data_IF_404361808703
#
_entry.id   IF_404361808703
#
_cell.length_a   1.000
_cell.length_b   1.000
_cell.length_c   1.000
_cell.angle_alpha   90.00
_cell.angle_beta   90.00
_cell.angle_gamma   90.00
#
_symmetry.space_group_name_H-M   'P 1'
#
loop_
_entity.id
_entity.type
_entity.pdbx_description
1 polymer ?
#
# COMPACT_ATOMS: atom_id res chain seq x y z
N UNK A 1 3.77 -25.90 21.66
CA UNK A 1 3.92 -27.29 21.00
C UNK A 1 3.61 -26.93 19.49
N UNK A 2 4.68 -27.26 18.91
CA UNK A 2 4.88 -27.19 17.13
C UNK A 2 4.54 -28.23 16.08
N UNK A 3 2.89 -27.92 15.49
CA UNK A 3 2.83 -28.55 14.57
C UNK A 3 3.73 -29.32 13.74
N UNK A 4 3.58 -30.82 13.26
CA UNK A 4 4.71 -31.31 12.29
C UNK A 4 3.80 -30.98 11.00
N UNK A 5 5.17 -30.24 10.25
CA UNK A 5 5.06 -29.02 8.97
C UNK A 5 3.93 -30.32 8.29
N UNK A 6 3.10 -30.05 7.83
CA UNK A 6 2.51 -30.97 6.83
C UNK A 6 2.90 -31.82 5.31
N UNK A 7 3.65 -32.90 5.16
CA UNK A 7 4.23 -33.09 3.93
C UNK A 7 3.56 -33.23 2.56
N UNK A 8 4.00 -31.91 1.75
CA UNK A 8 3.96 -31.76 0.73
C UNK A 8 4.11 -33.29 -0.28
N UNK A 9 2.46 -33.39 -0.82
CA UNK A 9 2.59 -34.62 -1.71
C UNK A 9 3.20 -34.47 -3.02
N UNK A 10 2.15 -33.54 -3.47
CA UNK A 10 2.68 -32.93 -5.51
C UNK A 10 2.45 -31.53 -4.94
N UNK A 11 3.07 -30.57 -6.08
CA UNK A 11 2.83 -29.21 -6.59
C UNK A 11 3.19 -28.94 -7.92
N UNK A 12 2.08 -28.25 -8.55
CA UNK A 12 2.04 -27.51 -10.02
C UNK A 12 2.30 -26.59 -10.11
N UNK A 13 3.09 -26.08 -11.03
CA UNK A 13 2.95 -24.23 -11.24
C UNK A 13 1.78 -24.23 -12.42
N UNK A 14 0.70 -23.13 -11.49
CA UNK A 14 -0.79 -22.83 -12.17
C UNK A 14 0.13 -21.27 -12.70
N UNK A 15 0.74 -20.50 -12.14
CA UNK A 15 1.12 -19.01 -12.72
C UNK A 15 2.43 -18.98 -11.94
N UNK A 16 3.07 -18.09 -12.63
CA UNK A 16 4.21 -17.79 -11.87
C UNK A 16 4.62 -16.00 -12.54
N UNK A 17 4.93 -15.01 -11.18
CA UNK A 17 5.26 -13.85 -11.73
C UNK A 17 6.68 -13.36 -11.55
N UNK A 18 7.61 -14.55 -12.06
CA UNK A 18 8.94 -14.28 -12.03
C UNK A 18 9.67 -13.13 -12.44
N UNK A 19 8.57 -12.37 -13.40
CA UNK A 19 9.16 -11.26 -14.01
C UNK A 19 9.46 -9.79 -13.18
N UNK A 20 8.89 -10.17 -12.14
CA UNK A 20 8.72 -8.77 -11.33
C UNK A 20 10.29 -8.74 -10.87
N UNK A 21 11.13 -10.03 -10.77
CA UNK A 21 12.63 -9.97 -10.17
C UNK A 21 13.52 -9.15 -11.07
N UNK A 22 12.64 -8.70 -12.41
CA UNK A 22 13.85 -8.14 -13.39
C UNK A 22 13.96 -6.54 -12.95
N UNK A 23 13.07 -5.95 -12.03
CA UNK A 23 12.81 -4.43 -11.30
C UNK A 23 12.31 -4.36 -9.69
N UNK A 24 13.77 -3.79 -9.37
CA UNK A 24 13.41 -4.18 -7.84
C UNK A 24 12.47 -3.24 -7.37
N UNK A 25 11.79 -1.99 -8.32
CA UNK A 25 10.36 -1.43 -7.78
C UNK A 25 9.44 -1.97 -7.56
N UNK A 26 9.37 -3.27 -8.90
CA UNK A 26 8.29 -3.93 -8.67
C UNK A 26 8.15 -5.39 -7.85
N UNK A 27 9.65 -5.99 -7.46
CA UNK A 27 10.05 -7.00 -6.57
C UNK A 27 9.51 -6.00 -4.88
N UNK A 28 9.64 -5.20 -4.98
CA UNK A 28 10.26 -4.33 -3.74
C UNK A 28 8.65 -4.46 -3.38
N UNK A 29 7.66 -3.53 -4.59
CA UNK A 29 6.13 -3.63 -4.37
C UNK A 29 5.61 -5.20 -4.00
N UNK A 30 5.99 -6.20 -4.81
CA UNK A 30 5.01 -7.78 -4.62
C UNK A 30 5.25 -7.99 -3.32
N UNK A 31 6.87 -7.80 -2.48
CA UNK A 31 7.16 -8.64 -1.57
C UNK A 31 6.58 -7.21 -0.28
N UNK A 32 6.83 -6.45 -0.60
CA UNK A 32 5.60 -5.48 0.31
C UNK A 32 4.36 -6.33 0.71
N UNK A 33 3.58 -6.12 -0.85
CA UNK A 33 2.37 -6.77 -0.31
C UNK A 33 2.03 -8.47 0.33
N UNK A 34 3.36 -9.23 -0.33
CA UNK A 34 2.62 -10.25 0.52
C UNK A 34 3.67 -10.85 1.99
N UNK A 35 4.57 -9.78 2.63
CA UNK A 35 4.49 -9.67 3.55
C UNK A 35 3.26 -9.01 4.79
N UNK A 36 2.67 -8.33 4.28
CA UNK A 36 1.63 -7.52 4.85
C UNK A 36 0.51 -8.58 5.07
N UNK A 37 0.34 -8.96 4.06
CA UNK A 37 -0.82 -10.24 3.72
C UNK A 37 -0.22 -11.09 5.15
N UNK A 38 0.79 -11.96 4.63
CA UNK A 38 1.42 -12.92 6.00
C UNK A 38 1.39 -12.36 7.40
N UNK A 39 1.53 -10.63 7.35
CA UNK A 39 1.00 -10.27 8.93
C UNK A 39 -0.08 -10.21 9.22
N UNK A 40 -1.48 -10.03 8.21
CA UNK A 40 -2.94 -10.02 8.31
C UNK A 40 -3.19 -11.69 8.94
N UNK A 41 -2.46 -12.65 8.29
CA UNK A 41 -3.37 -14.01 8.45
C UNK A 41 -2.84 -14.94 9.45
N UNK A 42 -3.68 -15.12 10.10
CA UNK A 42 -3.41 -16.01 10.91
C UNK A 42 -3.12 -17.21 10.64
N UNK A 43 -2.33 -18.18 11.71
CA UNK A 43 -1.82 -19.42 11.20
C UNK A 43 -3.03 -20.63 10.98
N UNK A 44 -4.31 -20.20 11.04
CA UNK A 44 -5.53 -21.01 11.12
C UNK A 44 -6.41 -20.37 10.54
N UNK A 45 -6.49 -19.40 10.04
CA UNK A 45 -7.71 -18.83 9.60
C UNK A 45 -7.33 -17.70 7.92
N UNK A 46 -8.04 -18.26 7.13
CA UNK A 46 -7.63 -17.59 5.71
C UNK A 46 -8.20 -16.12 5.91
N UNK A 47 -7.95 -14.96 5.37
CA UNK A 47 -8.06 -14.20 4.94
C UNK A 47 -9.11 -13.56 3.78
N UNK A 48 -10.01 -13.40 3.98
CA UNK A 48 -10.87 -13.56 2.60
C UNK A 48 -10.69 -12.79 1.55
N UNK A 49 -10.87 -13.00 0.48
CA UNK A 49 -10.57 -12.04 -0.68
C UNK A 49 -8.46 -11.78 -0.85
N UNK A 50 -7.99 -12.10 0.09
CA UNK A 50 -6.40 -11.45 0.04
C UNK A 50 -6.01 -12.31 -0.96
N UNK A 51 -5.95 -13.20 -1.55
CA UNK A 51 -5.97 -14.13 -2.30
C UNK A 51 -5.93 -13.74 -3.66
N UNK A 52 -7.05 -13.31 -3.98
CA UNK A 52 -7.68 -12.49 -5.25
C UNK A 52 -7.08 -11.65 -5.43
N UNK A 53 -7.16 -10.95 -4.37
CA UNK A 53 -6.61 -9.34 -4.60
C UNK A 53 -5.13 -8.99 -4.53
N UNK A 54 -3.94 -10.07 -4.08
CA UNK A 54 -2.77 -10.28 -4.03
C UNK A 54 -2.69 -10.61 -5.39
N UNK A 55 -3.09 -11.63 -6.01
CA UNK A 55 -3.22 -12.21 -7.70
C UNK A 55 -3.06 -11.07 -8.67
N UNK A 56 -3.84 -10.50 -8.60
CA UNK A 56 -4.56 -9.52 -9.49
C UNK A 56 -3.69 -8.05 -9.29
N UNK A 57 -3.04 -7.67 -7.75
CA UNK A 57 -1.66 -6.88 -7.46
C UNK A 57 -0.29 -7.22 -8.30
N UNK A 58 0.19 -8.37 -8.31
CA UNK A 58 0.97 -9.06 -9.09
C UNK A 58 1.08 -8.60 -10.04
N UNK A 59 -0.41 -9.32 -10.68
CA UNK A 59 -0.63 -9.22 -12.33
C UNK A 59 -0.09 -7.90 -12.95
N UNK A 60 -0.83 -6.65 -11.72
CA UNK A 60 -0.60 -5.48 -12.93
C UNK A 60 1.13 -4.89 -12.48
N UNK A 61 1.37 -5.35 -11.46
CA UNK A 61 2.90 -4.80 -11.53
C UNK A 61 4.23 -5.40 -12.32
N UNK A 62 3.54 -6.83 -12.57
CA UNK A 62 4.23 -7.49 -14.03
C UNK A 62 3.82 -6.96 -15.54
N UNK A 63 2.85 -6.36 -15.48
CA UNK A 63 2.20 -5.31 -16.19
C UNK A 63 3.46 -4.23 -16.69
N UNK A 64 3.40 -3.39 -15.41
CA UNK A 64 4.12 -2.61 -15.27
C UNK A 64 6.16 -2.51 -16.38
N UNK A 65 6.26 -3.93 -16.48
CA UNK A 65 7.75 -4.19 -16.83
C UNK A 65 7.99 -3.28 -18.14
N UNK A 66 6.76 -3.11 -18.91
CA UNK A 66 6.93 -2.50 -20.04
C UNK A 66 7.10 -0.79 -20.35
N UNK A 67 6.65 -0.23 -18.99
CA UNK A 67 6.47 0.79 -18.99
C UNK A 67 7.89 1.96 -18.67
N UNK A 68 7.62 3.19 -19.15
CA UNK A 68 8.96 3.99 -18.82
C UNK A 68 9.38 3.70 -17.23
N UNK A 69 10.45 3.75 -16.77
CA UNK A 69 11.53 3.84 -15.27
C UNK A 69 10.35 4.68 -14.25
N UNK A 70 10.10 5.97 -15.05
CA UNK A 70 9.93 6.21 -14.24
C UNK A 70 8.16 6.13 -13.15
N UNK A 71 7.39 5.94 -14.76
CA UNK A 71 5.84 5.31 -14.62
C UNK A 71 6.29 3.92 -13.63
N UNK A 72 7.07 3.18 -13.66
CA UNK A 72 7.17 2.06 -13.04
C UNK A 72 6.99 2.11 -11.77
N UNK A 73 8.38 2.75 -11.28
CA UNK A 73 8.20 2.95 -10.10
C UNK A 73 7.25 3.45 -9.13
N UNK A 74 6.79 4.73 -9.82
CA UNK A 74 5.58 5.24 -9.25
C UNK A 74 3.96 4.64 -9.37
N UNK A 75 3.89 4.10 -10.04
CA UNK A 75 2.94 3.12 -10.69
C UNK A 75 2.74 1.90 -9.47
N UNK A 76 4.58 1.32 -9.23
CA UNK A 76 4.74 0.65 -8.74
C UNK A 76 4.24 0.30 -6.84
N UNK A 77 4.91 2.11 -6.76
CA UNK A 77 4.48 2.30 -5.07
C UNK A 77 2.98 2.64 -5.27
N UNK A 78 2.26 3.14 -6.09
CA UNK A 78 0.81 3.68 -5.94
C UNK A 78 0.02 1.91 -5.76
N UNK A 79 0.26 1.08 -6.34
CA UNK A 79 0.09 -0.05 -6.30
C UNK A 79 -0.23 -0.87 -5.22
N UNK A 80 1.32 -1.04 -4.54
CA UNK A 80 1.17 -1.29 -2.97
C UNK A 80 0.60 -0.79 -2.28
N UNK A 81 0.67 0.75 -1.88
CA UNK A 81 0.17 1.31 -1.27
C UNK A 81 -1.62 1.17 -1.21
N UNK A 82 -2.09 0.99 -2.31
CA UNK A 82 -3.12 0.43 -2.46
C UNK A 82 -3.90 -0.75 -2.00
N UNK A 83 -3.05 -1.92 -2.59
CA UNK A 83 -3.05 -3.18 -2.16
C UNK A 83 -2.99 -2.94 -0.49
N UNK A 84 -2.17 -2.46 -0.08
CA UNK A 84 -1.54 -2.43 1.71
C UNK A 84 -3.23 -1.73 2.11
N UNK A 85 -3.65 -0.81 1.65
CA UNK A 85 -4.96 -0.11 2.41
C UNK A 85 -5.95 -1.48 2.19
N UNK A 86 -6.51 -1.82 1.23
CA UNK A 86 -7.37 -3.28 0.75
C UNK A 86 -7.12 -3.97 1.32
N UNK A 87 -5.68 -5.03 2.31
CA UNK A 87 -5.69 -5.62 2.51
C UNK A 87 -5.55 -5.74 4.32
N UNK A 88 -5.49 -4.48 4.66
CA UNK A 88 -5.89 -3.88 5.58
C UNK A 88 -7.53 -4.02 6.07
N UNK A 89 -8.28 -3.73 5.15
CA UNK A 89 -9.66 -3.16 5.04
C UNK A 89 -10.42 -5.01 5.15
N UNK A 90 -9.71 -5.89 4.46
CA UNK A 90 -10.19 -7.50 4.48
C UNK A 90 -9.79 -7.99 5.80
N UNK A 91 -8.58 -7.30 6.21
CA UNK A 91 -8.27 -7.96 8.07
C UNK A 91 -9.24 -6.80 9.11
N UNK A 92 -9.94 -6.45 8.49
CA UNK A 92 -10.76 -5.35 9.85
C UNK A 92 -9.81 -4.22 10.75
N UNK A 93 -8.54 -4.29 10.09
CA UNK A 93 -7.77 -3.19 10.21
C UNK A 93 -8.19 -2.00 9.44
N UNK A 94 -8.53 -1.06 8.75
CA UNK A 94 -9.33 -0.57 7.63
C UNK A 94 -8.79 0.91 8.51
N UNK A 95 -8.31 1.58 7.69
CA UNK A 95 -7.70 3.08 7.98
C UNK A 95 -9.55 3.83 8.24
N UNK A 96 -9.95 4.46 9.23
CA UNK A 96 -11.34 4.95 9.12
C UNK A 96 -11.02 6.23 8.89
N UNK A 97 -10.82 6.11 7.75
CA UNK A 97 -10.58 7.92 7.22
C UNK A 97 -11.38 8.56 6.29
N UNK A 98 -12.71 7.96 6.57
CA UNK A 98 -14.14 8.44 6.12
C UNK A 98 -15.10 9.72 7.63
N UNK A 99 -14.39 9.38 8.83
CA UNK A 99 -15.05 10.03 10.20
C UNK A 99 -14.07 10.48 10.23
N UNK A 100 -14.26 11.71 11.09
CA UNK A 100 -13.72 12.67 11.91
C UNK A 100 -13.28 11.92 13.51
N UNK A 101 -12.33 11.61 14.07
CA UNK A 101 -12.62 11.20 15.40
C UNK A 101 -12.73 12.20 16.51
N UNK A 102 -12.95 13.26 16.30
CA UNK A 102 -13.36 14.32 17.44
C UNK A 102 -15.01 14.50 17.45
N UNK A 103 -15.42 14.53 15.88
CA UNK A 103 -16.69 14.96 15.84
C UNK A 103 -17.85 14.14 15.70
N UNK A 104 -16.85 12.69 15.46
CA UNK A 104 -18.15 11.62 14.86
C UNK A 104 -18.54 11.58 13.38
N UNK A 105 -18.54 13.02 12.57
CA UNK A 105 -19.13 13.40 11.42
C UNK A 105 -18.17 12.58 10.05
N UNK A 106 -18.70 13.06 9.13
CA UNK A 106 -17.77 12.88 7.79
C UNK A 106 -16.21 14.08 7.67
N UNK A 107 -15.78 13.05 7.30
CA UNK A 107 -14.16 13.78 7.16
C UNK A 107 -13.93 14.19 5.85
N UNK A 108 -14.65 15.16 5.37
CA UNK A 108 -14.87 15.77 3.80
C UNK A 108 -13.27 16.39 3.75
N UNK A 109 -12.67 16.74 2.64
CA UNK A 109 -11.23 16.97 2.71
C UNK A 109 -11.93 18.25 1.81
N UNK A 110 -11.96 19.78 2.16
CA UNK A 110 -12.11 20.55 1.39
C UNK A 110 -11.07 20.95 0.25
N UNK A 111 -11.13 20.23 -0.67
CA UNK A 111 -10.31 20.86 -2.28
C UNK A 111 -10.24 22.34 -2.36
N UNK A 112 -9.05 22.54 -2.72
CA UNK A 112 -8.79 23.45 -2.50
C UNK A 112 -8.26 24.38 -1.35
N UNK A 113 -8.54 24.11 -0.92
CA UNK A 113 -8.46 24.79 0.61
C UNK A 113 -6.69 24.40 1.04
N UNK A 114 -5.49 24.98 0.74
CA UNK A 114 -4.23 24.71 1.28
C UNK A 114 -3.97 24.94 2.76
N UNK A 115 -4.52 25.49 3.77
CA UNK A 115 -4.02 25.48 5.22
C UNK A 115 -4.96 24.20 5.52
N UNK A 116 -6.06 23.38 5.11
CA UNK A 116 -6.56 22.48 5.94
C UNK A 116 -5.89 21.33 6.18
N UNK A 117 -5.63 20.96 7.03
CA UNK A 117 -4.82 19.54 7.74
C UNK A 117 -5.89 18.60 8.07
N UNK A 118 -5.78 17.10 8.16
CA UNK A 118 -5.84 16.17 8.50
C UNK A 118 -4.74 15.78 9.96
N UNK A 119 -5.12 15.59 10.97
CA UNK A 119 -3.85 14.55 11.45
C UNK A 119 -4.51 13.17 12.18
N UNK A 120 -3.07 12.87 12.09
CA UNK A 120 -3.19 11.02 12.13
C UNK A 120 -3.12 10.85 13.62
N UNK A 121 -3.66 10.40 14.55
CA UNK A 121 -3.62 9.89 15.91
C UNK A 121 -3.44 8.31 15.72
N UNK A 122 -2.29 7.52 15.77
CA UNK A 122 -2.11 6.22 15.27
C UNK A 122 -3.32 5.16 16.07
N UNK A 123 -3.43 5.22 17.41
CA UNK A 123 -4.63 4.50 18.28
C UNK A 123 -5.89 5.07 17.67
N UNK A 124 -6.33 6.05 17.38
CA UNK A 124 -7.50 6.89 17.62
C UNK A 124 -7.77 6.98 15.96
N UNK A 125 -7.17 7.13 15.08
CA UNK A 125 -7.57 7.69 13.79
C UNK A 125 -7.37 8.74 13.45
N UNK A 126 -8.11 9.77 12.26
CA UNK A 126 -8.25 10.83 11.92
C UNK A 126 -8.94 12.07 11.90
N UNK A 127 -8.45 13.29 12.15
CA UNK A 127 -9.10 14.22 12.53
C UNK A 127 -8.41 15.57 11.78
N UNK A 128 -9.86 16.39 11.59
CA UNK A 128 -9.60 17.82 10.75
C UNK A 128 -8.73 18.72 11.83
N UNK A 129 -8.17 19.48 11.23
CA UNK A 129 -7.18 20.36 11.73
C UNK A 129 -5.84 19.85 12.11
N UNK A 130 -4.88 20.60 13.12
CA UNK A 130 -3.72 20.17 13.42
C UNK A 130 -4.36 19.70 15.04
N UNK A 131 -3.90 18.73 15.68
CA UNK A 131 -3.94 17.87 16.70
C UNK A 131 -2.57 18.03 17.32
N UNK A 132 -2.93 17.96 18.80
CA UNK A 132 -1.89 17.56 19.93
C UNK A 132 -1.23 16.29 19.75
N UNK A 133 0.30 15.60 19.45
CA UNK A 133 0.67 14.27 19.22
C UNK A 133 -0.05 13.65 18.03
N UNK A 134 -0.49 14.58 17.08
CA UNK A 134 -0.21 13.68 15.72
C UNK A 134 0.64 13.66 15.34
N UNK A 135 0.94 12.30 15.10
CA UNK A 135 2.36 12.03 14.30
C UNK A 135 2.27 12.09 12.97
N UNK A 136 1.19 12.07 12.13
CA UNK A 136 1.71 12.35 10.48
C UNK A 136 0.14 13.97 10.58
N UNK A 137 0.40 14.39 9.21
CA UNK A 137 -0.59 15.67 8.45
C UNK A 137 -0.78 15.14 7.13
N UNK A 138 -2.04 14.88 6.78
CA UNK A 138 -2.25 15.35 6.02
C UNK A 138 -3.25 16.74 5.36
N UNK A 139 -2.81 17.07 4.11
CA UNK A 139 -3.98 18.13 3.38
C UNK A 139 -4.70 17.20 2.66
N UNK A 140 -5.81 18.02 2.02
CA UNK A 140 -6.74 17.82 1.93
C UNK A 140 -6.88 16.85 0.76
N UNK A 141 -6.13 17.33 -0.18
CA UNK A 141 -5.37 16.58 -1.37
C UNK A 141 -5.37 14.85 -1.38
N UNK A 142 -4.24 14.84 -0.54
CA UNK A 142 -4.19 13.68 0.56
C UNK A 142 -4.88 12.71 0.79
N UNK A 143 -5.62 13.40 1.88
CA UNK A 143 -6.97 12.68 2.17
C UNK A 143 -7.91 12.25 1.12
N UNK A 144 -8.02 13.16 0.30
CA UNK A 144 -9.15 12.28 -0.94
C UNK A 144 -8.40 11.57 -1.70
N UNK A 145 -7.25 11.59 -2.03
CA UNK A 145 -6.27 10.47 -2.53
C UNK A 145 -6.61 8.94 -2.10
N UNK A 146 -6.19 9.27 -0.30
CA UNK A 146 -6.24 8.10 0.64
C UNK A 146 -7.43 7.31 0.49
N UNK A 147 -8.62 7.96 0.68
CA UNK A 147 -10.00 8.09 0.31
C UNK A 147 -10.65 6.97 -0.52
N UNK A 148 -9.43 7.39 -1.83
CA UNK A 148 -10.32 6.43 -3.00
C UNK A 148 -9.74 5.45 -2.95
N UNK A 149 -8.91 5.21 -2.27
CA UNK A 149 -7.74 3.78 -2.43
C UNK A 149 -8.71 2.36 -2.02
N UNK A 150 -9.56 2.88 -1.62
CA UNK A 150 -10.61 1.39 -1.55
C UNK A 150 -11.32 0.87 -2.76
N UNK A 151 -11.43 1.85 -3.62
CA UNK A 151 -12.02 1.83 -4.91
C UNK A 151 -11.14 0.38 -5.75
N UNK A 152 -11.46 -0.60 -6.63
CA UNK A 152 -10.61 -1.22 -7.53
C UNK A 152 -9.52 -0.65 -8.44
N UNK A 153 -9.69 0.16 -9.11
CA UNK A 153 -8.69 0.88 -10.02
C UNK A 153 -7.62 2.26 -9.00
N UNK A 154 -6.89 2.22 -9.44
CA UNK A 154 -5.57 2.83 -9.13
C UNK A 154 -6.46 4.28 -9.36
N UNK A 155 -6.35 5.64 -8.71
CA UNK A 155 -6.80 6.70 -8.66
C UNK A 155 -6.35 7.35 -10.17
N UNK A 156 -6.62 7.80 -10.89
CA UNK A 156 -6.14 8.53 -12.30
C UNK A 156 -7.17 9.97 -12.56
N UNK A 157 -6.24 10.55 -13.19
CA UNK A 157 -6.78 12.16 -14.09
C UNK A 157 -7.47 11.79 -14.85
N UNK A 158 -8.05 12.64 -15.68
CA UNK A 158 -8.67 12.42 -16.49
C UNK A 158 -8.41 12.26 -17.81
N UNK A 159 -7.11 12.74 -17.68
CA UNK A 159 -5.78 11.94 -19.30
C UNK A 159 -5.46 10.81 -19.08
N UNK A 160 -5.61 10.32 -17.86
CA UNK A 160 -4.87 8.84 -17.83
C UNK A 160 -3.89 8.95 -16.77
N UNK A 161 -3.17 10.13 -16.11
CA UNK A 161 -2.06 9.88 -15.40
C UNK A 161 -2.55 9.76 -13.61
N UNK A 162 -1.41 8.87 -13.13
CA UNK A 162 -1.69 8.43 -11.85
C UNK A 162 -2.31 10.16 -11.50
N UNK A 163 -3.12 10.25 -10.47
CA UNK A 163 -3.07 10.75 -9.62
C UNK A 163 -2.31 11.40 -8.37
N UNK A 164 -1.60 12.31 -8.20
CA UNK A 164 -0.76 12.24 -6.72
C UNK A 164 0.80 11.66 -7.32
N UNK A 165 1.70 12.88 -7.21
CA UNK A 165 3.39 13.42 -7.11
C UNK A 165 3.77 11.75 -6.47
N UNK A 166 4.56 11.10 -6.70
CA UNK A 166 6.02 10.38 -5.63
C UNK A 166 5.74 10.47 -4.07
N UNK A 167 5.85 12.06 -4.13
CA UNK A 167 6.15 12.33 -2.97
C UNK A 167 5.12 12.47 -1.81
N UNK A 168 3.62 12.12 -2.49
CA UNK A 168 2.37 11.90 -1.94
C UNK A 168 2.42 10.36 -1.66
N UNK A 169 2.33 9.55 -2.34
CA UNK A 169 2.75 8.60 -2.26
C UNK A 169 3.66 8.01 -1.40
N UNK A 170 4.75 8.60 -1.38
CA UNK A 170 5.56 7.70 -0.47
C UNK A 170 5.47 8.27 1.17
N UNK A 171 4.37 9.86 1.72
CA UNK A 171 3.28 10.30 2.79
C UNK A 171 3.05 8.98 2.78
N UNK A 172 1.72 8.55 2.05
CA UNK A 172 1.19 7.33 2.41
C UNK A 172 1.48 6.00 2.94
N UNK A 173 2.31 6.06 2.35
CA UNK A 173 3.14 4.42 2.34
C UNK A 173 3.76 4.84 4.07
N UNK A 174 4.35 6.07 4.28
CA UNK A 174 4.79 6.28 5.58
C UNK A 174 3.34 6.24 6.71
N UNK A 175 2.23 6.46 6.41
CA UNK A 175 0.72 6.71 7.17
C UNK A 175 0.58 5.14 7.33
N UNK A 176 1.02 3.66 6.25
CA UNK A 176 0.70 2.66 6.44
C UNK A 176 1.57 2.22 7.34
N UNK A 177 2.90 2.55 7.17
CA UNK A 177 3.55 1.86 8.41
C UNK A 177 3.75 2.21 9.67
N UNK A 178 3.38 3.53 10.01
CA UNK A 178 2.75 3.87 11.42
C UNK A 178 1.66 2.87 11.44
N UNK A 179 0.37 2.92 10.70
CA UNK A 179 -0.42 2.50 11.30
C UNK A 179 -0.60 0.76 11.33
N UNK A 180 0.63 0.31 10.45
CA UNK A 180 0.82 -1.45 10.98
C UNK A 180 1.49 -1.59 12.30
N UNK A 181 2.62 -0.52 12.36
CA UNK A 181 2.97 -0.38 13.73
C UNK A 181 2.13 -0.59 14.59
N UNK A 182 1.39 0.50 14.71
CA UNK A 182 0.58 0.76 15.90
C UNK A 182 -0.80 -1.04 16.15
N UNK A 183 -0.87 -0.77 15.04
CA UNK A 183 -2.13 -2.40 15.17
C UNK A 183 -1.90 -3.72 15.23
N UNK A 184 -0.38 -3.91 14.26
CA UNK A 184 0.56 -4.89 14.44
C UNK A 184 1.42 -5.33 15.11
N UNK A 185 1.80 -4.58 16.07
CA UNK A 185 3.36 -4.40 16.33
C UNK A 185 4.28 -4.38 15.52
N UNK A 186 4.13 -4.34 14.51
CA UNK A 186 5.03 -4.38 13.55
C UNK A 186 4.99 -3.73 12.30
N UNK A 187 5.86 -3.43 11.27
CA UNK A 187 5.06 -3.09 9.75
C UNK A 187 6.21 -4.18 9.01
N UNK A 188 5.92 -4.18 7.77
CA UNK A 188 6.32 -5.06 6.92
C UNK A 188 7.95 -4.35 6.20
N UNK A 189 9.00 -5.03 6.22
CA UNK A 189 10.60 -4.68 6.26
C UNK A 189 10.68 -4.45 5.02
N UNK A 190 9.83 -5.10 3.28
CA UNK A 190 10.22 -4.60 2.43
C UNK A 190 9.67 -3.24 2.15
N UNK A 191 9.03 -2.64 2.14
CA UNK A 191 8.21 -1.27 2.67
C UNK A 191 9.35 -0.30 2.36
N UNK A 192 10.73 -0.14 3.38
CA UNK A 192 11.74 0.76 3.47
C UNK A 192 12.59 0.29 1.49
N UNK A 193 12.44 -0.56 1.37
CA UNK A 193 12.90 -0.45 -0.42
C UNK A 193 12.38 -0.27 -1.45
N UNK A 194 11.06 0.40 -0.98
CA UNK A 194 10.27 1.35 -2.12
C UNK A 194 10.32 2.88 -1.52
N UNK A 195 11.05 2.99 -0.50
CA UNK A 195 12.02 4.76 -0.19
C UNK A 195 13.23 4.66 -1.07
N UNK A 196 13.44 3.89 -1.38
CA UNK A 196 15.18 4.33 -1.81
C UNK A 196 15.32 4.52 -3.13
N UNK A 197 15.69 5.24 -3.60
CA UNK A 197 16.39 5.80 -5.04
C UNK A 197 17.01 4.50 -5.10
N UNK A 198 16.47 3.83 -5.93
CA UNK A 198 17.39 2.45 -6.57
C UNK A 198 18.38 2.95 -8.11
N UNK A 199 19.41 3.53 -7.88
CA UNK A 199 20.14 3.80 -9.44
C UNK A 199 19.44 3.07 -10.33
N UNK A 200 18.67 3.54 -11.72
CA UNK A 200 18.79 3.33 -12.68
C UNK A 200 19.33 1.63 -13.12
N UNK A 201 17.80 1.10 -12.85
CA UNK A 201 18.59 -0.38 -13.11
C UNK A 201 19.71 -0.66 -14.30
N UNK A 202 20.94 -0.70 -13.45
CA UNK A 202 22.22 -1.21 -14.11
C UNK A 202 21.92 -2.01 -15.56
N UNK A 203 22.13 -1.35 -16.59
CA UNK A 203 21.74 -2.14 -18.25
C UNK A 203 22.48 -3.55 -17.79
N UNK A 204 21.88 -4.47 -17.57
CA UNK A 204 22.77 -5.96 -17.52
C UNK A 204 23.04 -6.20 -18.70
N UNK A 205 24.62 -6.02 -19.02
CA UNK A 205 25.32 -6.03 -20.36
C UNK A 205 24.56 -7.91 -20.60
N UNK A 206 24.11 -7.87 -21.50
CA UNK A 206 24.42 -8.64 -22.23
C UNK A 206 25.72 -9.43 -22.86
N UNK A 207 26.09 -10.28 -22.01
CA UNK A 207 27.24 -11.54 -22.25
C UNK A 207 26.88 -12.43 -23.10
#
# INVERSE_FOLDING_TARGET
RGRSLDRLRQAQVIRSYSRLGEQLELLAAGQWLLELARLLIAEAEPLPGALALLLHRLGQLEELRSAPAEVQRLEALATAVQGGVQLLQLAGLGLPMNTDLNGGGDLVPPIGNWEWRCSLLPADGFCSGRQSGAVLMLNASELALLQRLLRPQLPRKRDGELMGPERVWLHLQELLQIWCREHLGRSPKALTLLRQDWPASAQRQNG
#
